data_IF_739838085983
#
_entry.id   IF_739838085983
#
_cell.length_a   1.000
_cell.length_b   1.000
_cell.length_c   1.000
_cell.angle_alpha   90.00
_cell.angle_beta   90.00
_cell.angle_gamma   90.00
#
_symmetry.space_group_name_H-M   'P 1'
#
loop_
_entity.id
_entity.type
_entity.pdbx_description
1 polymer ?
#
# COMPACT_ATOMS: atom_id res chain seq x y z
N UNK A 1 12.46 1.70 -17.42
CA UNK A 1 11.48 2.65 -16.76
C UNK A 1 9.91 2.25 -16.17
N UNK A 2 10.35 0.95 -15.73
CA UNK A 2 8.63 0.43 -16.08
C UNK A 2 7.75 -0.47 -14.39
N UNK A 3 8.42 0.50 -13.71
CA UNK A 3 8.04 0.44 -12.12
C UNK A 3 7.88 1.91 -11.31
N UNK A 4 6.53 2.01 -12.16
CA UNK A 4 6.45 3.67 -11.49
C UNK A 4 5.58 3.68 -10.71
N UNK A 5 5.55 3.15 -9.44
CA UNK A 5 4.98 3.72 -8.17
C UNK A 5 4.81 5.63 -7.92
N UNK A 6 3.82 6.44 -7.50
CA UNK A 6 3.50 7.34 -7.32
C UNK A 6 2.79 7.46 -6.25
N UNK A 7 3.61 7.97 -5.17
CA UNK A 7 2.89 8.53 -3.73
C UNK A 7 2.73 9.75 -3.41
N UNK A 8 1.60 9.78 -3.23
CA UNK A 8 1.14 11.32 -2.87
C UNK A 8 0.38 11.85 -1.79
N UNK A 9 1.05 12.41 -0.82
CA UNK A 9 0.62 13.04 0.53
C UNK A 9 0.05 14.41 1.03
N UNK A 10 -0.99 14.24 1.52
CA UNK A 10 -1.66 15.44 1.82
C UNK A 10 -1.99 14.73 3.42
N UNK A 11 -1.83 16.36 4.45
CA UNK A 11 -2.06 16.42 5.65
C UNK A 11 -3.46 16.59 5.42
N UNK A 12 -4.24 15.80 6.84
CA UNK A 12 -5.38 16.19 7.23
C UNK A 12 -5.18 16.25 8.77
N UNK A 13 -6.68 17.26 9.40
CA UNK A 13 -6.58 17.12 10.72
C UNK A 13 -7.84 15.88 10.87
N UNK A 14 -6.97 15.21 12.26
CA UNK A 14 -8.29 14.44 12.36
C UNK A 14 -9.14 14.67 13.28
N UNK A 15 -10.63 15.62 12.79
CA UNK A 15 -11.94 16.10 13.72
C UNK A 15 -11.97 15.23 15.08
N UNK A 16 -11.89 14.24 15.02
CA UNK A 16 -11.91 13.22 16.94
C UNK A 16 -10.79 13.82 17.76
N UNK A 17 -9.42 13.54 17.30
CA UNK A 17 -8.69 13.96 18.37
C UNK A 17 -7.79 15.15 17.94
N UNK A 18 -7.81 15.87 17.00
CA UNK A 18 -7.07 17.07 16.77
C UNK A 18 -5.66 16.96 15.96
N UNK A 19 -5.44 15.59 16.02
CA UNK A 19 -3.87 15.62 15.11
C UNK A 19 -4.11 15.24 13.88
N UNK A 20 -2.92 15.82 13.81
CA UNK A 20 -2.15 16.01 12.07
C UNK A 20 -2.09 14.60 11.70
N UNK A 21 -2.74 13.67 10.48
CA UNK A 21 -2.68 12.97 9.76
C UNK A 21 -2.28 12.66 8.63
N UNK A 22 -1.15 12.19 8.13
CA UNK A 22 -1.05 11.57 6.87
C UNK A 22 -1.63 11.61 5.60
N UNK A 23 -2.89 11.44 5.25
CA UNK A 23 -3.21 10.41 3.91
C UNK A 23 -2.02 10.51 2.71
N UNK A 24 -2.64 9.21 1.96
CA UNK A 24 -1.61 8.77 1.06
C UNK A 24 -2.48 8.14 0.32
N UNK A 25 -2.10 8.83 -1.08
CA UNK A 25 -2.92 8.26 -2.31
C UNK A 25 -1.60 7.67 -3.39
N UNK A 26 -1.93 6.20 -3.65
CA UNK A 26 -0.90 4.99 -4.41
C UNK A 26 -1.35 5.28 -5.75
N UNK A 27 -0.57 5.28 -6.85
CA UNK A 27 -0.97 5.19 -8.14
C UNK A 27 -0.28 3.97 -8.47
N UNK A 28 -0.84 3.25 -9.04
CA UNK A 28 0.17 1.48 -9.06
C UNK A 28 -0.03 1.35 -10.66
N UNK A 29 1.08 1.33 -11.36
CA UNK A 29 1.11 1.59 -12.70
C UNK A 29 1.96 0.43 -13.03
N UNK A 30 2.24 -0.43 -14.81
CA UNK A 30 3.24 -0.65 -15.30
C UNK A 30 3.53 -2.10 -14.99
N UNK A 31 4.18 -2.74 -14.50
CA UNK A 31 4.71 -3.96 -14.24
C UNK A 31 4.00 -4.08 -12.77
N UNK A 32 4.70 -3.58 -11.73
CA UNK A 32 3.97 -3.75 -10.60
C UNK A 32 2.60 -3.78 -10.42
N UNK A 33 2.09 -2.72 -11.01
CA UNK A 33 0.16 -3.29 -11.51
C UNK A 33 -0.25 -4.85 -11.94
N UNK A 34 0.87 -5.37 -12.63
CA UNK A 34 0.60 -6.77 -12.95
C UNK A 34 0.97 -7.30 -12.14
N UNK A 35 2.05 -7.58 -11.38
CA UNK A 35 2.18 -8.14 -10.21
C UNK A 35 0.74 -8.21 -9.10
N UNK A 36 0.39 -7.04 -9.04
CA UNK A 36 -1.10 -6.81 -8.20
C UNK A 36 -2.01 -8.05 -8.81
N UNK A 37 -2.23 -7.78 -9.83
CA UNK A 37 -2.94 -8.97 -10.94
C UNK A 37 -3.23 -10.20 -10.42
N UNK A 38 -1.57 -10.18 -11.26
CA UNK A 38 -1.14 -12.23 -10.35
C UNK A 38 -1.69 -12.27 -9.25
N UNK A 39 -1.08 -11.57 -8.28
CA UNK A 39 -1.50 -11.96 -6.77
C UNK A 39 -2.68 -11.88 -6.30
N UNK A 40 -3.89 -10.70 -6.85
CA UNK A 40 -5.13 -11.04 -6.73
C UNK A 40 -5.97 -12.49 -7.05
N UNK A 41 -5.17 -12.89 -8.65
CA UNK A 41 -5.62 -14.33 -9.10
C UNK A 41 -5.47 -15.16 -8.30
N UNK A 42 -4.31 -15.14 -7.92
CA UNK A 42 -3.56 -16.18 -6.85
C UNK A 42 -4.60 -16.55 -5.95
N UNK A 43 -5.12 -15.24 -5.24
CA UNK A 43 -5.99 -15.29 -4.27
C UNK A 43 -7.16 -15.35 -3.99
N UNK A 44 -7.47 -16.27 -5.40
CA UNK A 44 -8.63 -16.81 -5.27
C UNK A 44 -9.93 -15.41 -6.33
N UNK A 45 -9.26 -14.46 -6.28
CA UNK A 45 -9.53 -12.82 -6.42
C UNK A 45 -10.95 -12.18 -5.90
N UNK A 46 -11.16 -12.77 -4.37
CA UNK A 46 -11.60 -12.51 -3.47
C UNK A 46 -11.09 -11.06 -2.80
N UNK A 47 -9.85 -10.46 -3.46
CA UNK A 47 -9.10 -9.47 -2.58
C UNK A 47 -8.93 -8.56 -3.36
N UNK A 48 -9.46 -7.28 -2.85
CA UNK A 48 -9.26 -5.63 -4.00
C UNK A 48 -7.89 -5.83 -4.04
N UNK A 49 -7.58 -4.57 -4.89
CA UNK A 49 -6.21 -3.76 -4.58
C UNK A 49 -5.48 -3.40 -3.17
N UNK A 50 -6.96 -3.05 -2.88
CA UNK A 50 -6.37 -2.23 -1.37
C UNK A 50 -6.19 -2.70 -0.17
N UNK A 51 -6.94 -4.22 -0.19
CA UNK A 51 -6.88 -4.69 0.89
C UNK A 51 -5.04 -6.02 0.40
N UNK A 52 -5.05 -6.09 -0.77
CA UNK A 52 -3.56 -6.67 -1.10
C UNK A 52 -2.66 -5.52 -0.72
N UNK A 53 -2.88 -4.47 -0.52
CA UNK A 53 -2.12 -3.08 -0.63
C UNK A 53 -1.33 -3.24 0.87
N UNK A 54 -2.75 -3.18 1.11
CA UNK A 54 -2.36 -3.30 2.90
C UNK A 54 -2.07 -4.62 3.87
N UNK A 55 -2.12 -5.70 3.07
CA UNK A 55 -1.08 -6.65 3.48
C UNK A 55 0.27 -6.99 3.49
N UNK A 56 0.14 -6.14 2.06
CA UNK A 56 1.94 -6.02 1.80
C UNK A 56 2.64 -5.22 2.78
N UNK A 57 1.71 -3.96 2.69
CA UNK A 57 2.35 -3.26 3.63
C UNK A 57 2.76 -3.25 4.90
N UNK A 58 1.91 -4.44 5.70
CA UNK A 58 2.14 -4.77 6.81
C UNK A 58 2.89 -6.24 7.24
N UNK A 59 3.02 -6.72 5.90
CA UNK A 59 4.41 -7.64 6.20
C UNK A 59 5.44 -7.18 6.00
N UNK A 60 5.42 -6.57 5.08
CA UNK A 60 6.89 -5.20 4.90
C UNK A 60 7.43 -4.71 6.11
N UNK A 61 6.64 -4.11 6.69
CA UNK A 61 6.82 -3.59 8.15
C UNK A 61 7.25 -4.39 9.43
N UNK A 62 6.32 -5.58 9.40
CA UNK A 62 7.01 -6.35 10.16
C UNK A 62 8.31 -6.83 9.91
N UNK A 63 8.75 -7.67 8.88
CA UNK A 63 9.66 -7.85 8.26
C UNK A 63 10.69 -6.39 8.78
N UNK A 64 10.69 -5.38 8.16
CA UNK A 64 11.52 -4.29 8.14
C UNK A 64 11.49 -4.34 9.90
N UNK A 65 10.95 -4.30 10.59
CA UNK A 65 10.69 -4.51 12.71
C UNK A 65 11.71 -5.71 12.52
N UNK A 66 11.39 -6.20 12.05
CA UNK A 66 12.63 -7.51 12.57
C UNK A 66 14.15 -7.76 12.32
N UNK A 67 14.17 -6.58 11.11
CA UNK A 67 15.87 -6.31 10.68
C UNK A 67 16.54 -5.26 11.67
N UNK A 68 15.47 -3.99 12.20
CA UNK A 68 16.27 -3.39 13.63
C UNK A 68 16.57 -4.11 14.74
N UNK A 69 16.00 -5.12 14.79
CA UNK A 69 16.56 -6.04 16.25
C UNK A 69 17.50 -6.97 16.08
#
# INVERSE_FOLDING_TARGET
MDNKMRIMSEEFENTNTGEKVTGITVMIDGKLKQVFDVMIKKSGGEKSYLEMLQEVLVMGIDEYIKRLK
#
